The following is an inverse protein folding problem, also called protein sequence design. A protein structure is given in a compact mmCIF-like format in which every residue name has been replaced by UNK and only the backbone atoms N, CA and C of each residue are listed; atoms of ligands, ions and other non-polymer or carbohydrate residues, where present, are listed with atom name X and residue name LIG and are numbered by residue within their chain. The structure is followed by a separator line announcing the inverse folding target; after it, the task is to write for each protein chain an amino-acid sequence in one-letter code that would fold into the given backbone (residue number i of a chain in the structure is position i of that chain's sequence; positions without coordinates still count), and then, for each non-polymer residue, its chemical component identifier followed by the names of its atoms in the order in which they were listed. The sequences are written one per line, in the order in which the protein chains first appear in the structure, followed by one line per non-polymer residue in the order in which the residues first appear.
data_IF_192818689877
#
_entry.id   IF_192818689877
#
_cell.length_a   1.000
_cell.length_b   1.000
_cell.length_c   1.000
_cell.angle_alpha   90.00
_cell.angle_beta   90.00
_cell.angle_gamma   90.00
#
_symmetry.space_group_name_H-M   'P 1'
#
loop_
_entity.id
_entity.type
_entity.pdbx_description
1 polymer ?
#
# COMPACT_ATOMS: atom_id res chain seq x y z
N UNK A 1 1.63 11.68 10.19
CA UNK A 1 0.67 12.22 9.90
C UNK A 1 0.77 12.54 7.97
N UNK A 2 -0.42 11.88 7.57
CA UNK A 2 -0.51 12.53 6.11
C UNK A 2 -1.29 13.25 5.41
N UNK A 3 -1.71 12.84 4.48
CA UNK A 3 -2.96 13.43 4.13
C UNK A 3 -3.90 12.28 3.41
N UNK A 4 -5.46 12.30 4.07
CA UNK A 4 -6.41 11.12 3.69
C UNK A 4 -6.92 11.75 2.35
N UNK A 5 -6.98 10.41 1.59
CA UNK A 5 -7.60 10.65 -0.05
C UNK A 5 -9.02 9.75 0.04
N UNK A 6 -8.45 8.67 0.72
CA UNK A 6 -10.08 7.95 0.78
C UNK A 6 -10.39 7.24 2.06
N UNK A 7 -11.86 8.08 2.50
CA UNK A 7 -12.13 7.83 4.17
C UNK A 7 -12.25 6.07 4.22
N UNK A 8 -11.97 6.34 5.24
CA UNK A 8 -12.08 4.58 6.32
C UNK A 8 -11.28 4.74 7.14
N UNK A 9 -11.14 3.32 8.29
CA UNK A 9 -10.19 3.27 9.44
C UNK A 9 -10.22 1.39 9.35
N UNK A 10 -9.05 0.87 8.68
CA UNK A 10 -8.48 -0.05 8.70
C UNK A 10 -7.49 -0.81 9.70
N UNK A 11 -7.27 -1.70 10.00
CA UNK A 11 -6.25 -2.23 10.69
C UNK A 11 -5.35 -3.84 10.33
N UNK A 12 -4.47 -3.76 10.30
CA UNK A 12 -3.97 -4.98 9.69
C UNK A 12 -2.15 -4.88 10.07
N UNK A 13 -1.99 -6.18 9.20
CA UNK A 13 -0.04 -6.21 9.54
C UNK A 13 0.30 -5.42 7.82
N UNK A 14 1.27 -4.35 8.28
CA UNK A 14 1.94 -4.16 7.10
C UNK A 14 2.91 -4.56 6.01
N UNK A 15 2.71 -4.09 5.21
CA UNK A 15 4.06 -5.00 4.17
C UNK A 15 4.41 -3.57 3.60
N UNK A 16 5.83 -3.21 3.87
CA UNK A 16 6.29 -2.41 3.43
C UNK A 16 7.21 -2.55 2.18
N UNK A 17 6.96 -1.94 0.93
CA UNK A 17 7.65 -2.09 -0.37
C UNK A 17 8.63 -0.87 -0.81
N UNK A 18 9.64 -0.42 -0.24
CA UNK A 18 10.14 0.56 -0.19
C UNK A 18 10.84 1.07 -1.59
N UNK A 19 10.72 0.15 -2.64
CA UNK A 19 10.76 0.26 -3.80
C UNK A 19 9.54 -0.21 -4.86
N UNK A 20 8.89 0.11 -4.19
CA UNK A 20 6.53 -0.01 -4.51
C UNK A 20 6.84 -1.16 -5.65
N UNK A 21 6.40 -1.54 -6.31
CA UNK A 21 5.56 -2.37 -7.22
C UNK A 21 5.62 -2.09 -8.87
N UNK A 22 5.79 -3.03 -9.46
CA UNK A 22 6.10 -2.69 -10.42
C UNK A 22 4.31 -3.00 -11.18
N UNK A 23 3.87 -1.64 -11.55
CA UNK A 23 2.56 -1.53 -12.47
C UNK A 23 2.21 -2.80 -12.94
N UNK A 24 2.45 -3.09 -14.13
CA UNK A 24 2.48 -3.81 -15.44
C UNK A 24 3.49 -5.67 -14.99
N UNK A 25 2.56 -6.13 -14.17
CA UNK A 25 3.28 -7.64 -13.81
C UNK A 25 3.75 -7.67 -12.44
N UNK A 26 3.64 -6.66 -11.85
CA UNK A 26 4.16 -6.80 -10.30
C UNK A 26 3.61 -7.43 -9.16
N UNK A 27 2.17 -7.61 -9.78
CA UNK A 27 1.52 -8.59 -8.76
C UNK A 27 0.58 -9.62 -9.80
N UNK A 28 0.41 -10.82 -9.20
CA UNK A 28 -0.76 -11.87 -9.47
C UNK A 28 -1.91 -11.44 -9.12
N UNK A 29 -3.15 -10.35 -10.20
CA UNK A 29 -4.19 -10.36 -9.46
C UNK A 29 -5.11 -11.62 -8.45
N UNK A 30 -4.79 -12.29 -9.06
CA UNK A 30 -5.27 -13.79 -8.39
C UNK A 30 -5.69 -13.85 -6.89
N UNK A 31 -4.31 -13.82 -6.52
CA UNK A 31 -3.82 -14.08 -5.19
C UNK A 31 -2.71 -12.91 -4.45
N UNK A 32 -2.75 -11.82 -5.17
CA UNK A 32 -2.22 -10.32 -4.62
C UNK A 32 -0.86 -10.55 -4.54
N UNK A 33 0.15 -11.98 -4.77
CA UNK A 33 1.19 -12.45 -4.33
C UNK A 33 2.76 -11.62 -5.17
N UNK A 34 3.26 -10.96 -4.44
CA UNK A 34 4.18 -10.07 -5.38
C UNK A 34 5.18 -10.65 -6.17
N UNK A 35 5.22 -10.39 -7.63
CA UNK A 35 6.14 -10.83 -8.62
C UNK A 35 7.11 -10.17 -9.33
N UNK A 36 7.01 -8.84 -8.47
CA UNK A 36 8.68 -7.75 -8.77
C UNK A 36 9.58 -8.61 -8.74
N UNK A 37 10.08 -8.92 -9.62
CA UNK A 37 11.33 -9.56 -9.54
C UNK A 37 12.50 -8.86 -8.83
N UNK A 38 12.34 -7.78 -8.54
CA UNK A 38 13.70 -6.58 -7.70
C UNK A 38 12.93 -6.62 -6.42
N UNK A 39 11.49 -6.53 -5.82
CA UNK A 39 10.71 -6.51 -4.50
C UNK A 39 11.80 -7.39 -3.44
N UNK A 40 11.82 -6.54 -2.60
CA UNK A 40 12.07 -7.30 -1.23
C UNK A 40 10.97 -8.10 -0.82
N UNK A 41 9.56 -7.96 -1.12
CA UNK A 41 8.70 -8.88 -0.75
C UNK A 41 8.21 -10.13 -1.70
N UNK A 42 8.98 -10.02 -2.85
CA UNK A 42 8.67 -10.73 -3.32
C UNK A 42 8.06 -12.19 -3.26
N UNK A 43 7.06 -12.94 -3.25
CA UNK A 43 6.41 -14.03 -3.17
C UNK A 43 5.44 -13.54 -1.48
N UNK A 44 5.33 -12.60 -1.03
CA UNK A 44 4.52 -12.48 -0.14
C UNK A 44 3.16 -11.81 -0.56
N UNK A 45 2.22 -12.21 0.17
CA UNK A 45 1.23 -11.70 -0.64
C UNK A 45 0.42 -10.26 -0.13
N UNK A 46 0.01 -9.31 -0.95
CA UNK A 46 -0.50 -8.15 -0.71
C UNK A 46 -2.18 -7.96 0.27
N UNK A 47 -2.55 -9.06 0.14
CA UNK A 47 -3.94 -9.46 0.37
C UNK A 47 -4.19 -9.04 1.75
N UNK A 48 -4.86 -8.39 2.29
CA UNK A 48 -6.09 -7.96 3.40
C UNK A 48 -4.24 -7.49 4.62
N UNK A 49 -3.48 -6.90 3.94
CA UNK A 49 -2.21 -5.95 4.34
C UNK A 49 -2.73 -4.80 4.21
N UNK A 50 -1.86 -3.71 4.78
CA UNK A 50 -2.02 -2.24 4.77
C UNK A 50 -0.71 -2.17 4.17
N UNK A 51 -0.85 -1.95 2.97
CA UNK A 51 0.38 -1.96 2.00
C UNK A 51 1.06 -0.18 2.03
N UNK A 52 2.31 -0.45 2.18
CA UNK A 52 2.91 0.80 2.28
C UNK A 52 4.24 1.37 1.67
N UNK A 53 3.94 2.47 0.63
CA UNK A 53 5.11 2.44 -0.81
C UNK A 53 5.71 3.83 -0.76
N UNK A 54 6.40 3.81 -1.75
CA UNK A 54 6.66 5.57 -1.91
C UNK A 54 5.90 6.27 -2.86
N UNK A 55 5.26 5.65 -3.44
CA UNK A 55 4.53 5.75 -4.56
C UNK A 55 4.20 4.91 -6.08
N UNK A 56 3.83 5.03 -6.75
CA UNK A 56 3.84 3.76 -7.97
C UNK A 56 4.87 3.51 -8.66
N UNK A 57 5.36 2.69 -9.46
CA UNK A 57 6.49 2.43 -10.26
C UNK A 57 6.13 2.28 -11.46
N UNK A 58 6.01 3.64 -11.99
CA UNK A 58 5.80 4.19 -13.29
C UNK A 58 5.49 3.49 -14.42
N UNK A 59 4.06 2.96 -14.55
CA UNK A 59 3.50 2.20 -15.45
C UNK A 59 1.89 2.30 -15.48
N UNK A 60 1.39 2.60 -17.01
CA UNK A 60 -0.55 2.62 -16.74
C UNK A 60 -0.88 1.76 -16.72
N UNK A 61 0.06 0.62 -16.24
CA UNK A 61 -0.81 -1.14 -15.80
C UNK A 61 -1.44 -1.00 -14.40
N UNK A 62 -0.65 -0.16 -13.87
CA UNK A 62 -0.97 0.04 -12.05
C UNK A 62 -1.97 -0.30 -11.81
N UNK A 63 -3.16 0.65 -12.06
CA UNK A 63 -4.47 0.58 -11.54
C UNK A 63 -5.31 -0.61 -12.10
N UNK A 64 -4.74 -1.23 -13.44
CA UNK A 64 -5.05 -2.55 -13.91
C UNK A 64 -5.03 -3.28 -12.98
N UNK A 65 -3.99 -3.64 -12.79
CA UNK A 65 -3.41 -5.73 -11.80
C UNK A 65 -4.11 -5.02 -10.41
N UNK A 66 -3.62 -3.64 -10.13
CA UNK A 66 -4.30 -3.84 -8.53
C UNK A 66 -5.92 -3.41 -8.53
N UNK A 67 -6.83 -3.27 -9.80
CA UNK A 67 -8.37 -3.27 -9.84
C UNK A 67 -8.25 -4.65 -10.12
N UNK A 68 -7.85 -5.57 -10.70
CA UNK A 68 -8.29 -6.97 -11.03
C UNK A 68 -7.86 -7.57 -9.49
N UNK A 69 -7.20 -7.70 -9.02
CA UNK A 69 -6.98 -7.66 -7.52
C UNK A 69 -8.20 -7.57 -6.32
N UNK A 70 -8.66 -6.74 -6.21
CA UNK A 70 -9.66 -6.24 -5.88
C UNK A 70 -11.09 -6.88 -6.22
N UNK A 71 -10.91 -7.25 -7.70
CA UNK A 71 -12.27 -7.38 -8.65
C UNK A 71 -11.84 -9.35 -7.44
N UNK A 72 -10.88 -10.14 -7.43
CA UNK A 72 -10.60 -11.31 -7.13
C UNK A 72 -10.54 -11.66 -5.69
N UNK A 73 -10.77 -10.31 -5.06
CA UNK A 73 -10.59 -10.80 -3.28
C UNK A 73 -8.95 -10.39 -3.02
N UNK A 74 -8.24 -10.00 -3.87
CA UNK A 74 -6.67 -10.26 -2.88
C UNK A 74 -6.43 -8.73 -2.67
N UNK A 75 -6.98 -7.68 -3.26
CA UNK A 75 -6.35 -6.47 -2.57
C UNK A 75 -5.96 -6.14 -1.14
N UNK A 76 -5.01 -5.26 -0.66
CA UNK A 76 -4.95 -4.81 0.51
C UNK A 76 -5.98 -4.25 1.00
N UNK A 77 -6.09 -3.96 2.44
CA UNK A 77 -7.21 -3.54 3.50
C UNK A 77 -6.98 -1.87 3.41
N UNK A 78 -6.35 -1.49 3.14
CA UNK A 78 -5.82 -0.39 2.84
C UNK A 78 -3.89 0.28 2.35
N UNK A 79 -3.55 1.54 1.77
CA UNK A 79 -2.64 1.51 1.36
C UNK A 79 -2.09 2.96 2.56
N UNK A 80 -1.01 3.35 1.73
CA UNK A 80 -0.24 4.68 2.66
C UNK A 80 1.18 4.99 1.38
N UNK A 81 0.78 5.55 0.72
CA UNK A 81 2.24 6.28 0.04
C UNK A 81 2.90 7.90 0.44
N UNK A 82 4.14 7.84 0.65
CA UNK A 82 4.98 8.54 0.98
C UNK A 82 4.49 9.86 0.25
N UNK A 83 4.31 9.71 -1.24
CA UNK A 83 3.73 10.92 -1.78
C UNK A 83 2.81 10.18 -2.78
N UNK A 84 1.57 11.27 -3.44
CA UNK A 84 0.76 10.70 -4.83
C UNK A 84 1.62 10.89 -5.20
N UNK A 85 1.09 10.57 -6.91
CA UNK A 85 1.52 10.65 -8.21
C UNK A 85 0.24 10.01 -8.76
N UNK A 86 0.26 10.15 -10.32
CA UNK A 86 -0.84 9.87 -11.57
C UNK A 86 -1.40 8.66 -11.01
N UNK A 87 -0.45 7.71 -11.42
CA UNK A 87 -0.77 6.36 -11.21
C UNK A 87 -1.41 5.77 -9.88
N UNK A 88 -0.69 6.38 -8.72
CA UNK A 88 -1.46 5.68 -7.24
C UNK A 88 -2.80 6.57 -7.24
N UNK A 89 -3.08 7.99 -7.34
CA UNK A 89 -3.92 8.51 -7.53
C UNK A 89 -5.52 7.98 -8.11
N UNK A 90 -4.88 7.57 -9.56
CA UNK A 90 -5.92 6.38 -10.42
C UNK A 90 -6.01 5.30 -9.64
N UNK A 91 -5.45 4.79 -9.52
CA UNK A 91 -5.21 3.24 -8.75
C UNK A 91 -6.30 3.64 -7.25
N UNK A 92 -5.79 4.51 -6.20
CA UNK A 92 -6.79 4.91 -4.86
C UNK A 92 -8.01 5.13 -5.57
N UNK A 93 -8.21 6.19 -6.28
CA UNK A 93 -9.72 5.60 -6.94
C UNK A 93 -10.07 4.49 -7.31
N UNK A 94 -10.00 3.75 -8.07
CA UNK A 94 -10.08 2.25 -8.74
C UNK A 94 -10.17 1.58 -7.40
N UNK A 95 -9.50 1.66 -6.83
CA UNK A 95 -9.64 0.62 -5.29
C UNK A 95 -10.46 0.46 -4.16
N UNK A 96 -10.54 1.80 -4.01
CA UNK A 96 -12.18 2.56 -3.00
C UNK A 96 -11.43 2.21 -1.57
N UNK A 97 -10.52 1.91 -1.29
CA UNK A 97 -9.83 1.77 0.24
C UNK A 97 -9.10 2.60 0.76
N UNK A 98 -9.25 2.35 1.78
CA UNK A 98 -8.62 3.72 2.47
C UNK A 98 -6.98 4.09 2.84
N UNK A 99 -6.75 4.87 1.96
CA UNK A 99 -5.30 5.65 1.65
C UNK A 99 -5.12 6.97 2.07
N UNK A 100 -3.99 7.28 3.16
CA UNK A 100 -2.82 8.22 3.04
C UNK A 100 -2.25 8.21 2.56
N UNK A 101 -1.57 9.73 1.97
CA UNK A 101 -0.71 9.93 1.29
C UNK A 101 0.27 11.49 2.15
N UNK A 102 1.34 11.61 1.30
CA UNK A 102 1.86 13.14 1.57
C UNK A 102 2.88 13.10 2.77
N UNK A 103 3.25 12.53 3.28
CA UNK A 103 3.75 12.23 4.51
C UNK A 103 4.78 13.24 4.49
N UNK A 104 5.24 14.21 5.79
CA UNK A 104 6.80 14.61 5.80
C UNK A 104 7.97 14.11 5.99
N UNK A 105 8.64 14.12 5.65
CA UNK A 105 10.24 13.52 5.68
C UNK A 105 10.47 12.58 6.71
N UNK A 106 10.30 13.05 7.87
CA UNK A 106 9.96 13.04 9.46
C UNK A 106 9.43 11.88 9.22
N UNK A 107 8.21 11.86 9.14
CA UNK A 107 6.88 10.84 9.06
C UNK A 107 6.89 9.75 7.95
N UNK A 108 7.94 9.76 7.38
CA UNK A 108 7.60 8.54 5.73
C UNK A 108 7.42 7.51 6.61
N UNK A 109 6.05 6.43 6.14
CA UNK A 109 6.32 5.41 6.55
C UNK A 109 6.94 4.22 6.04
N UNK A 110 7.60 4.33 4.79
CA UNK A 110 8.47 3.36 4.46
C UNK A 110 9.57 3.54 5.09
N UNK A 111 9.91 4.50 5.57
CA UNK A 111 11.10 4.44 6.83
C UNK A 111 10.46 3.92 8.39
N UNK A 112 9.81 4.39 8.80
CA UNK A 112 9.08 4.29 10.14
C UNK A 112 8.33 2.85 10.30
N UNK A 113 7.49 2.42 9.28
CA UNK A 113 7.36 1.26 9.70
C UNK A 113 7.98 -0.11 8.72
N UNK A 114 7.83 -1.20 9.40
CA UNK A 114 8.52 -2.45 9.35
C UNK A 114 7.68 -3.27 8.81
N UNK A 115 7.73 -3.92 7.75
CA UNK A 115 6.84 -5.04 7.44
C UNK A 115 6.69 -6.33 8.79
N UNK A 116 5.21 -6.32 9.11
CA UNK A 116 4.60 -7.39 9.93
C UNK A 116 4.25 -6.33 11.13
N UNK A 117 4.68 -5.16 11.75
CA UNK A 117 4.50 -4.14 12.26
C UNK A 117 2.51 -4.98 11.91
N UNK A 118 2.13 -4.40 13.28
CA UNK A 118 0.29 -4.09 13.06
C UNK A 118 0.03 -2.58 13.48
N UNK A 119 -0.59 -2.12 12.27
CA UNK A 119 -1.02 -0.64 12.65
C UNK A 119 -2.22 -0.28 12.22
N UNK A 120 -2.60 0.70 12.37
CA UNK A 120 -4.08 1.37 12.24
C UNK A 120 -3.89 2.83 10.74
N UNK A 121 -4.47 2.67 10.13
CA UNK A 121 -4.95 3.42 8.49
C UNK A 121 -5.99 4.11 8.85
N UNK A 122 -5.90 5.17 9.15
CA UNK A 122 -7.08 6.29 9.32
C UNK A 122 -7.09 7.25 8.08
N UNK A 123 -8.19 6.82 6.97
CA UNK A 123 -8.00 7.86 5.53
C UNK A 123 -9.05 8.93 6.07
N UNK A 124 -9.60 8.92 6.76
CA UNK A 124 -10.50 10.14 7.46
C UNK A 124 -9.51 11.13 7.84
N UNK A 125 -8.31 10.61 8.90
CA UNK A 125 -7.86 11.65 9.49
C UNK A 125 -6.39 12.11 8.90
N UNK A 126 -6.20 11.49 7.82
CA UNK A 126 -4.80 11.02 7.20
C UNK A 126 -3.79 10.29 7.87
N UNK A 127 -4.20 9.49 9.26
CA UNK A 127 -2.75 9.21 9.94
C UNK A 127 -2.85 7.80 9.94
N UNK A 128 -1.27 6.82 10.12
CA UNK A 128 -1.34 5.82 10.14
C UNK A 128 -0.69 5.82 11.56
N UNK A 129 -0.95 4.52 12.17
CA UNK A 129 -0.43 4.68 13.75
C UNK A 129 0.07 3.25 13.78
N UNK A 130 1.04 2.78 14.34
CA UNK A 130 2.03 1.43 14.41
C UNK A 130 1.73 1.10 16.16
N UNK A 131 0.57 0.30 16.03
CA UNK A 131 -0.29 -0.60 17.18
C UNK A 131 0.36 -1.87 17.77
N UNK A 132 1.15 -2.33 17.06
CA UNK A 132 2.47 -3.55 17.70
C UNK A 132 3.54 -3.41 16.60
N UNK A 133 4.55 -3.52 17.33
CA UNK A 133 5.85 -3.72 16.20
C UNK A 133 6.01 -5.09 16.03
N UNK A 134 6.94 -5.30 14.87
CA UNK A 134 6.67 -7.13 14.47
C UNK A 134 8.46 -7.47 15.08
N UNK A 135 8.69 -6.53 15.96
CA UNK A 135 9.86 -6.97 17.02
C UNK A 135 9.81 -7.82 18.20
N UNK A 136 10.76 -8.89 18.19
CA UNK A 136 10.11 -9.55 19.34
C UNK A 136 11.25 -10.10 20.13
#
# INVERSE_FOLDING_TARGET
QGRGVIPGIVEGEALVCADSITGWGGIDPKTGVIKDYENINKGKSIKDKILIMPGSKGSNGWSCYFGAARAAGSAPKGWAFSRIDSSAGVASAVMQIPTVVDFSKEDDPCVRVKTGDYVRLDGTKGTLEILKTSLQ
#
